data_IF_612363112573
#
_entry.id   IF_612363112573
#
_cell.length_a   1.000
_cell.length_b   1.000
_cell.length_c   1.000
_cell.angle_alpha   90.00
_cell.angle_beta   90.00
_cell.angle_gamma   90.00
#
_symmetry.space_group_name_H-M   'P 1'
#
loop_
_entity.id
_entity.type
_entity.pdbx_description
1 polymer ?
#
# COMPACT_ATOMS: atom_id res chain seq x y z
N UNK A 1 7.07 2.03 -16.44
CA UNK A 1 6.86 2.05 -14.71
C UNK A 1 5.43 0.96 -14.16
N UNK A 2 5.32 -0.19 -13.78
CA UNK A 2 4.15 -1.02 -13.56
C UNK A 2 3.02 0.21 -12.82
N UNK A 3 1.81 -0.33 -13.55
CA UNK A 3 0.64 0.72 -14.03
C UNK A 3 -0.07 -0.70 -12.69
N UNK A 4 -0.55 0.02 -11.34
CA UNK A 4 -1.10 -0.54 -10.44
C UNK A 4 -3.05 -0.46 -10.60
N UNK A 5 -3.34 0.25 -11.28
CA UNK A 5 -4.64 0.43 -11.11
C UNK A 5 -5.70 1.35 -10.67
N UNK A 6 -6.81 1.45 -10.50
CA UNK A 6 -7.55 2.03 -10.10
C UNK A 6 -8.11 1.39 -8.80
N UNK A 7 -8.50 0.31 -9.09
CA UNK A 7 -9.35 0.20 -7.82
C UNK A 7 -8.03 -1.62 -6.82
N UNK A 8 -7.59 -0.80 -6.19
CA UNK A 8 -6.81 -1.52 -4.99
C UNK A 8 -7.67 -2.17 -4.24
N UNK A 9 -7.55 -3.39 -4.15
CA UNK A 9 -8.04 -4.01 -2.78
C UNK A 9 -6.85 -4.34 -1.50
N UNK A 10 -7.42 -3.69 -0.92
CA UNK A 10 -6.49 -4.43 1.05
C UNK A 10 -7.07 -5.67 1.24
N UNK A 11 -5.98 -6.90 0.68
CA UNK A 11 -6.82 -7.63 0.78
C UNK A 11 -6.34 -8.14 2.73
N UNK A 12 -8.31 -8.98 2.91
CA UNK A 12 -7.70 -9.33 4.24
C UNK A 12 -6.83 -10.94 4.38
N UNK A 13 -6.06 -11.14 5.58
CA UNK A 13 -5.43 -12.42 5.53
C UNK A 13 -6.00 -13.99 5.86
N UNK A 14 -6.43 -14.50 5.38
CA UNK A 14 -7.36 -15.61 5.87
C UNK A 14 -6.50 -16.72 6.89
N UNK A 15 -6.86 -16.84 8.08
CA UNK A 15 -6.53 -18.15 8.88
C UNK A 15 -7.16 -19.02 9.43
N UNK A 16 -6.49 -20.09 9.42
CA UNK A 16 -7.13 -21.61 9.75
C UNK A 16 -8.03 -21.53 11.49
N UNK A 17 -8.34 -22.58 11.83
CA UNK A 17 -8.90 -22.54 13.22
C UNK A 17 -8.07 -22.77 14.16
N UNK A 18 -6.81 -22.76 14.23
CA UNK A 18 -5.17 -22.85 14.78
C UNK A 18 -4.49 -21.48 15.06
N UNK A 19 -4.87 -20.01 13.94
CA UNK A 19 -4.35 -18.91 13.72
C UNK A 19 -2.98 -19.24 12.87
N UNK A 20 -3.07 -20.21 12.45
CA UNK A 20 -1.87 -19.98 11.07
C UNK A 20 -2.62 -19.14 9.78
N UNK A 21 -1.95 -18.98 8.95
CA UNK A 21 -2.44 -18.41 7.71
C UNK A 21 -3.07 -19.66 6.39
N UNK A 22 -3.83 -19.42 6.60
CA UNK A 22 -4.41 -20.47 5.25
C UNK A 22 -4.49 -19.72 3.59
N UNK A 23 -3.05 -20.27 3.68
CA UNK A 23 -2.71 -19.81 1.83
C UNK A 23 -3.63 -20.72 1.07
N UNK A 24 -4.03 -21.77 1.06
CA UNK A 24 -4.97 -22.06 -0.18
C UNK A 24 -6.17 -21.15 0.05
N UNK A 25 -6.42 -20.66 0.97
CA UNK A 25 -7.63 -19.98 1.13
C UNK A 25 -7.03 -18.40 0.35
N UNK A 26 -6.02 -18.06 0.87
CA UNK A 26 -5.94 -17.00 0.39
C UNK A 26 -5.38 -16.42 -0.85
N UNK A 27 -4.95 -17.73 -1.76
CA UNK A 27 -4.82 -17.94 -3.05
C UNK A 27 -6.08 -17.87 -3.75
N UNK A 28 -7.16 -18.26 -3.03
CA UNK A 28 -8.48 -18.70 -3.76
C UNK A 28 -9.34 -17.54 -3.54
N UNK A 29 -9.14 -16.61 -2.33
CA UNK A 29 -9.40 -15.34 -2.54
C UNK A 29 -8.74 -14.18 -3.16
N UNK A 30 -7.60 -13.94 -3.50
CA UNK A 30 -7.08 -13.32 -4.49
C UNK A 30 -7.68 -13.51 -5.96
N UNK A 31 -7.66 -14.34 -6.44
CA UNK A 31 -8.55 -14.90 -7.79
C UNK A 31 -9.48 -14.66 -7.97
N UNK A 32 -10.09 -14.83 -6.93
CA UNK A 32 -11.46 -14.23 -6.81
C UNK A 32 -11.61 -13.07 -6.58
N UNK A 33 -10.66 -11.75 -6.08
CA UNK A 33 -10.63 -10.64 -6.17
C UNK A 33 -10.52 -10.31 -7.58
N UNK A 34 -9.70 -10.75 -7.95
CA UNK A 34 -8.87 -10.25 -9.19
C UNK A 34 -10.19 -10.22 -10.67
N UNK A 35 -11.10 -11.53 -10.36
CA UNK A 35 -11.97 -11.77 -11.21
C UNK A 35 -13.06 -11.06 -11.01
N UNK A 36 -13.49 -10.58 -10.03
CA UNK A 36 -14.49 -9.30 -9.47
C UNK A 36 -14.48 -7.70 -9.92
N UNK A 37 -13.22 -7.46 -10.61
CA UNK A 37 -12.57 -6.41 -10.91
C UNK A 37 -11.44 -5.29 -10.32
N UNK A 38 -10.83 -6.22 -9.22
CA UNK A 38 -10.04 -5.64 -8.56
C UNK A 38 -8.28 -5.77 -9.61
N UNK A 39 -7.66 -4.40 -9.63
CA UNK A 39 -6.72 -4.03 -10.36
C UNK A 39 -5.37 -4.08 -9.94
N UNK A 40 -5.52 -4.83 -8.66
CA UNK A 40 -4.49 -5.06 -7.61
C UNK A 40 -4.32 -4.70 -6.47
N UNK A 41 -3.69 -6.01 -5.69
CA UNK A 41 -4.11 -6.81 -4.18
C UNK A 41 -3.11 -5.75 -3.34
N UNK A 42 -3.48 -5.42 -2.45
CA UNK A 42 -2.70 -5.12 -1.24
C UNK A 42 -2.24 -5.88 -0.03
N UNK A 43 -1.17 -6.18 0.47
CA UNK A 43 -0.99 -7.58 0.87
C UNK A 43 -0.36 -6.99 2.26
N UNK A 44 -0.66 -7.39 3.14
CA UNK A 44 0.14 -7.39 4.56
C UNK A 44 -0.31 -5.90 4.41
N UNK A 45 -1.03 -5.03 4.41
CA UNK A 45 -1.04 -3.61 4.42
C UNK A 45 -2.60 -3.85 5.85
N UNK A 46 -2.79 -2.95 6.59
CA UNK A 46 -3.35 -2.86 7.80
C UNK A 46 -4.99 -3.69 7.91
N UNK A 47 -6.00 -4.05 6.92
CA UNK A 47 -6.64 -5.03 6.63
C UNK A 47 -6.03 -6.25 6.91
N UNK A 48 -5.32 -6.33 6.28
CA UNK A 48 -4.22 -7.59 6.27
C UNK A 48 -3.83 -8.17 7.75
N UNK A 49 -4.41 -7.31 9.04
CA UNK A 49 -3.31 -7.63 10.21
C UNK A 49 -2.18 -7.91 10.10
N UNK A 50 -1.59 -6.89 9.07
CA UNK A 50 0.22 -6.98 9.37
C UNK A 50 0.84 -6.97 10.80
N UNK A 51 0.38 -6.20 11.55
CA UNK A 51 0.96 -6.46 12.95
C UNK A 51 1.10 -7.44 13.63
N UNK A 52 0.16 -8.72 13.61
CA UNK A 52 0.21 -9.98 14.00
C UNK A 52 0.70 -10.54 13.64
N UNK A 53 1.67 -10.84 11.88
CA UNK A 53 2.25 -11.63 11.40
C UNK A 53 3.69 -11.36 11.88
N UNK A 54 4.34 -11.91 11.63
CA UNK A 54 5.66 -12.67 11.26
C UNK A 54 6.36 -12.08 10.25
N UNK A 55 7.68 -11.97 10.25
CA UNK A 55 7.59 -11.56 8.62
C UNK A 55 7.91 -12.45 7.24
N UNK A 56 8.50 -13.83 7.81
CA UNK A 56 8.27 -14.82 7.05
C UNK A 56 7.19 -14.53 6.51
N UNK A 57 6.07 -14.81 7.68
CA UNK A 57 4.68 -15.24 6.99
C UNK A 57 3.90 -14.13 5.96
N UNK A 58 4.67 -12.79 6.16
CA UNK A 58 4.32 -11.64 4.90
C UNK A 58 4.70 -11.89 3.98
N UNK A 59 6.69 -12.72 3.79
CA UNK A 59 7.14 -12.69 2.60
C UNK A 59 6.52 -13.94 2.13
N UNK A 60 6.34 -15.54 2.70
CA UNK A 60 5.27 -16.37 2.45
C UNK A 60 4.21 -16.10 1.63
N UNK A 61 3.58 -15.00 2.18
CA UNK A 61 2.00 -14.65 1.81
C UNK A 61 1.90 -13.76 0.41
N UNK A 62 2.92 -12.94 -0.06
CA UNK A 62 2.88 -12.43 -0.75
C UNK A 62 3.72 -13.03 -2.13
N UNK A 63 4.47 -14.22 -1.74
CA UNK A 63 4.93 -14.98 -2.78
C UNK A 63 3.97 -16.14 -3.40
N UNK A 64 3.24 -16.74 -2.71
CA UNK A 64 1.50 -16.91 -2.40
C UNK A 64 0.64 -16.78 -3.79
N UNK A 65 0.17 -14.54 -3.03
CA UNK A 65 -0.41 -14.13 -3.51
C UNK A 65 0.02 -14.23 -5.21
N UNK A 66 1.31 -13.66 -5.04
CA UNK A 66 1.61 -13.62 -6.91
C UNK A 66 1.97 -15.00 -7.24
N UNK A 67 2.10 -15.64 -6.84
CA UNK A 67 2.51 -16.71 -7.85
C UNK A 67 0.36 -17.49 -8.15
N UNK A 68 -0.17 -17.18 -7.45
CA UNK A 68 -1.52 -17.06 -7.81
C UNK A 68 -2.26 -16.65 -8.50
N UNK A 69 -1.85 -14.97 -8.99
CA UNK A 69 -2.51 -13.96 -9.50
C UNK A 69 -1.84 -13.87 -10.75
N UNK A 70 -0.17 -14.02 -10.52
CA UNK A 70 -0.03 -13.94 -12.16
C UNK A 70 0.66 -12.48 -12.45
N UNK A 71 0.22 -12.17 -13.83
CA UNK A 71 0.33 -11.15 -14.40
C UNK A 71 -1.13 -10.57 -14.38
N UNK A 72 -2.17 -10.86 -14.54
CA UNK A 72 -3.21 -10.31 -14.15
C UNK A 72 -4.08 -9.43 -12.93
N UNK A 73 -3.29 -9.39 -12.09
CA UNK A 73 -2.86 -8.20 -11.33
C UNK A 73 -2.07 -7.61 -10.78
N UNK A 74 -1.67 -6.55 -10.24
CA UNK A 74 -0.16 -6.08 -9.50
C UNK A 74 -0.54 -7.03 -7.61
N UNK A 75 0.60 -7.22 -7.05
CA UNK A 75 0.28 -7.56 -5.97
C UNK A 75 1.55 -6.33 -5.28
N UNK A 76 0.76 -5.61 -3.78
CA UNK A 76 1.58 -4.76 -3.79
C UNK A 76 2.14 -5.17 -2.05
N UNK A 77 2.77 -5.03 -1.52
CA UNK A 77 3.91 -5.84 -0.84
C UNK A 77 3.49 -4.28 0.53
N UNK A 78 3.05 -4.72 1.80
CA UNK A 78 2.67 -3.62 3.07
C UNK A 78 4.46 -4.34 3.55
N UNK A 79 5.09 -3.29 3.53
CA UNK A 79 6.06 -3.39 4.23
C UNK A 79 7.01 -2.80 5.43
N UNK A 80 6.29 -1.81 5.50
CA UNK A 80 7.04 -0.75 6.38
C UNK A 80 6.39 -1.57 8.35
N UNK A 81 7.05 -1.19 8.77
CA UNK A 81 7.22 -1.18 10.02
C UNK A 81 7.88 0.10 11.05
N UNK A 82 7.71 0.78 12.28
CA UNK A 82 8.43 0.79 13.38
C UNK A 82 9.95 1.48 13.65
N UNK A 83 10.38 0.43 12.87
CA UNK A 83 11.68 -0.31 12.85
C UNK A 83 12.21 0.12 11.24
N UNK A 84 12.72 1.21 11.06
CA UNK A 84 13.53 1.47 10.07
C UNK A 84 13.99 0.19 8.83
N UNK A 85 15.07 -0.58 9.54
CA UNK A 85 16.06 -1.70 8.91
C UNK A 85 14.84 -2.31 8.74
N UNK A 86 13.99 -2.77 9.71
CA UNK A 86 13.23 -4.19 9.41
C UNK A 86 12.35 -3.88 7.87
N UNK A 87 11.68 -2.27 8.08
CA UNK A 87 11.04 -1.81 6.83
C UNK A 87 12.24 -2.20 5.69
N UNK A 88 13.06 -1.95 5.14
CA UNK A 88 14.18 -2.14 4.27
C UNK A 88 14.40 -3.50 4.22
N UNK A 89 14.59 -4.24 4.91
CA UNK A 89 15.27 -6.07 4.92
C UNK A 89 13.74 -6.31 4.47
N UNK A 90 12.62 -5.94 4.68
CA UNK A 90 11.28 -6.89 4.36
C UNK A 90 10.95 -6.27 3.39
N UNK A 91 11.37 -4.75 2.37
CA UNK A 91 11.08 -5.01 1.23
C UNK A 91 12.45 -5.48 0.26
N UNK A 92 13.26 -5.71 0.65
CA UNK A 92 14.24 -6.00 -0.05
C UNK A 92 13.62 -7.87 -0.51
N UNK A 93 12.70 -8.52 0.96
CA UNK A 93 12.38 -9.65 0.32
C UNK A 93 10.69 -9.91 -0.25
N UNK A 94 10.19 -8.71 -0.22
CA UNK A 94 9.22 -8.70 -0.94
C UNK A 94 9.52 -8.80 -2.60
N UNK A 95 10.76 -7.64 -3.06
CA UNK A 95 11.31 -7.57 -4.53
C UNK A 95 11.75 -9.28 -4.48
N UNK A 96 12.41 -10.19 -3.56
CA UNK A 96 12.89 -11.56 -3.92
C UNK A 96 11.67 -12.21 -4.56
N UNK A 97 10.42 -12.47 -3.46
CA UNK A 97 9.53 -13.44 -4.11
C UNK A 97 8.37 -12.79 -4.90
N UNK A 98 9.07 -11.19 -5.75
CA UNK A 98 8.43 -10.94 -7.08
C UNK A 98 6.98 -10.20 -7.01
N UNK A 99 6.58 -9.34 -5.85
CA UNK A 99 6.13 -8.52 -5.27
C UNK A 99 5.95 -7.27 -6.32
N UNK A 100 5.26 -6.77 -6.90
CA UNK A 100 5.03 -5.96 -7.88
C UNK A 100 4.93 -4.27 -7.91
N UNK A 101 5.16 -3.97 -6.60
CA UNK A 101 5.63 -2.45 -5.43
C UNK A 101 5.10 -2.65 -4.33
N UNK A 102 5.32 -1.61 -3.88
CA UNK A 102 5.13 -1.76 -2.26
C UNK A 102 4.50 -0.76 -1.55
N UNK A 103 3.81 -0.65 -0.09
CA UNK A 103 2.78 0.03 0.50
C UNK A 103 3.74 0.56 1.68
N UNK A 104 4.18 1.94 1.18
CA UNK A 104 5.04 2.16 2.16
C UNK A 104 4.05 3.18 3.87
N UNK A 105 3.87 2.35 4.44
CA UNK A 105 2.82 3.52 5.80
C UNK A 105 3.98 4.19 6.58
N UNK A 106 3.40 5.67 6.44
CA UNK A 106 3.72 6.02 8.16
C UNK A 106 4.17 5.63 8.82
N UNK A 107 5.63 5.36 9.63
CA UNK A 107 5.59 4.94 10.87
C UNK A 107 4.53 5.04 11.99
N UNK A 108 4.20 4.19 12.66
CA UNK A 108 3.31 4.24 13.79
C UNK A 108 3.46 4.09 15.28
N UNK A 109 3.16 4.79 16.62
CA UNK A 109 4.14 4.57 17.54
C UNK A 109 5.24 5.46 17.90
N UNK A 110 6.47 5.87 16.98
CA UNK A 110 7.49 6.30 17.50
C UNK A 110 7.16 7.72 17.10
N UNK A 111 6.26 8.61 15.71
CA UNK A 111 6.14 9.66 15.41
C UNK A 111 7.43 10.53 15.12
N UNK A 112 8.33 10.16 13.94
CA UNK A 112 9.39 10.49 13.21
C UNK A 112 8.93 11.90 13.10
N UNK A 113 10.04 12.79 13.07
CA UNK A 113 9.80 13.96 12.22
C UNK A 113 9.04 13.76 10.91
N UNK A 114 8.97 14.68 10.08
CA UNK A 114 8.94 15.00 8.72
C UNK A 114 9.99 14.59 7.86
N UNK A 115 11.28 15.30 8.36
CA UNK A 115 12.25 14.55 7.99
C UNK A 115 12.65 13.39 8.14
N UNK A 116 12.69 12.35 9.20
CA UNK A 116 12.68 11.43 9.47
C UNK A 116 12.05 10.21 8.50
N UNK A 117 10.76 10.94 8.47
CA UNK A 117 9.58 10.26 7.15
C UNK A 117 10.58 9.99 6.08
N UNK A 118 11.06 11.30 5.27
CA UNK A 118 11.71 11.52 4.00
C UNK A 118 12.63 10.36 3.96
N UNK A 119 13.65 10.99 4.97
CA UNK A 119 14.34 9.71 4.90
C UNK A 119 14.41 8.37 5.01
N UNK A 120 13.24 7.70 5.63
CA UNK A 120 12.88 6.86 6.31
C UNK A 120 12.44 6.47 4.61
N UNK A 121 11.38 6.65 4.03
CA UNK A 121 10.97 6.25 2.53
C UNK A 121 11.96 6.52 1.38
N UNK A 122 12.59 7.24 1.57
CA UNK A 122 13.70 7.66 0.47
C UNK A 122 14.80 6.16 0.60
N UNK A 123 15.51 6.01 1.97
CA UNK A 123 16.20 5.31 1.92
C UNK A 123 15.53 3.41 1.51
N UNK A 124 14.00 2.87 1.61
CA UNK A 124 13.34 1.98 1.37
C UNK A 124 13.01 2.12 -0.02
N UNK A 125 13.10 3.19 -0.85
CA UNK A 125 12.96 3.76 -1.94
C UNK A 125 14.32 3.05 -3.14
N UNK A 126 15.60 3.43 -2.36
CA UNK A 126 17.08 2.91 -2.68
C UNK A 126 17.25 1.59 -2.55
N UNK A 127 16.69 1.13 -2.09
CA UNK A 127 16.93 -0.51 -1.45
C UNK A 127 16.63 -1.45 -2.14
N UNK A 128 15.63 -0.89 -3.27
CA UNK A 128 14.65 -2.00 -3.73
C UNK A 128 14.69 -1.06 -5.30
N UNK A 129 14.11 -2.11 -6.19
CA UNK A 129 13.76 -1.70 -8.07
C UNK A 129 12.16 -1.54 -7.72
N UNK A 130 11.58 -1.94 -6.79
CA UNK A 130 10.18 -1.67 -7.14
C UNK A 130 9.43 -0.26 -7.03
N UNK A 131 8.17 0.09 -7.34
CA UNK A 131 7.34 1.30 -7.24
C UNK A 131 6.87 1.32 -5.75
N UNK A 132 6.73 2.24 -4.72
CA UNK A 132 6.84 2.71 -4.03
C UNK A 132 4.85 3.62 -3.56
N UNK A 133 4.26 2.81 -3.30
CA UNK A 133 2.69 3.48 -2.55
C UNK A 133 3.31 4.21 -1.86
N UNK A 134 3.28 5.37 -1.06
CA UNK A 134 3.21 5.98 -0.12
C UNK A 134 1.55 5.64 1.23
N UNK A 135 1.62 5.71 2.02
CA UNK A 135 0.56 5.29 2.64
C UNK A 135 0.03 6.33 4.03
N UNK A 136 -0.47 7.64 3.80
CA UNK A 136 -0.64 8.09 4.98
C UNK A 136 -2.02 7.92 5.77
N UNK A 137 -2.41 7.35 6.51
CA UNK A 137 -3.13 7.20 7.59
C UNK A 137 -3.20 8.03 9.31
N UNK A 138 -3.24 9.38 9.55
CA UNK A 138 -2.82 9.80 10.65
C UNK A 138 -3.79 9.35 11.95
N UNK A 139 -5.45 8.61 11.69
CA UNK A 139 -5.85 7.75 12.39
C UNK A 139 -5.32 6.90 13.13
N UNK A 140 -4.56 6.67 12.42
CA UNK A 140 -3.71 5.05 12.77
C UNK A 140 -2.30 5.12 13.69
N UNK A 141 -2.18 6.17 12.95
CA UNK A 141 0.39 6.40 13.09
C UNK A 141 -0.26 7.40 13.97
N UNK A 142 -1.08 8.17 14.22
CA UNK A 142 -1.24 9.01 15.04
C UNK A 142 0.06 10.54 14.67
N UNK A 143 0.30 10.26 13.12
CA UNK A 143 1.21 11.05 12.38
C UNK A 143 0.52 11.57 10.56
N UNK A 144 0.56 12.90 10.62
CA UNK A 144 0.15 13.01 9.42
C UNK A 144 1.28 13.26 8.60
N UNK A 145 1.82 12.66 7.46
CA UNK A 145 2.87 12.91 6.78
C UNK A 145 1.88 14.39 5.86
N UNK A 146 2.83 15.57 5.40
CA UNK A 146 2.07 16.48 5.49
C UNK A 146 2.23 16.46 3.87
N UNK A 147 1.50 17.68 3.09
CA UNK A 147 1.79 17.69 1.73
C UNK A 147 3.37 17.79 1.36
N UNK A 148 3.75 18.72 2.07
CA UNK A 148 5.02 19.25 1.75
C UNK A 148 6.09 18.23 1.47
N UNK A 149 5.80 17.43 2.84
CA UNK A 149 7.00 15.96 2.64
C UNK A 149 6.10 14.80 1.68
N UNK A 150 4.86 14.55 1.55
CA UNK A 150 4.29 14.10 0.44
C UNK A 150 5.04 14.44 -0.96
N UNK A 151 5.04 16.46 -1.16
CA UNK A 151 5.47 16.20 -3.23
C UNK A 151 6.96 16.28 -2.80
N UNK A 152 7.94 16.48 -1.38
CA UNK A 152 9.59 16.03 -1.53
C UNK A 152 9.59 14.35 -1.52
N UNK A 153 8.74 13.67 -1.63
CA UNK A 153 8.73 12.44 -1.78
C UNK A 153 8.75 12.03 -3.29
N UNK A 154 7.14 12.90 -3.86
CA UNK A 154 6.73 12.44 -5.34
C UNK A 154 8.15 12.94 -5.91
N UNK A 155 9.27 13.34 -5.65
CA UNK A 155 10.34 13.62 -6.85
C UNK A 155 11.35 12.40 -6.80
N UNK A 156 11.13 11.39 -6.37
CA UNK A 156 11.81 10.27 -6.01
C UNK A 156 11.63 9.39 -6.97
N UNK A 157 11.73 9.30 -8.55
CA UNK A 157 10.86 8.69 -9.77
C UNK A 157 10.56 7.09 -9.18
N UNK A 158 10.65 6.48 -8.03
CA UNK A 158 10.47 5.23 -7.88
C UNK A 158 9.11 5.45 -6.78
N UNK A 159 8.75 6.55 -6.08
CA UNK A 159 7.50 6.62 -5.37
C UNK A 159 6.17 7.03 -5.99
N UNK A 160 5.22 6.25 -6.91
CA UNK A 160 4.07 6.62 -7.63
C UNK A 160 3.05 7.17 -7.33
N UNK A 161 3.52 7.00 -6.29
CA UNK A 161 1.79 8.32 -5.48
C UNK A 161 1.56 7.88 -4.25
N UNK A 162 0.28 8.15 -3.13
CA UNK A 162 0.23 7.95 -2.27
C UNK A 162 -1.14 7.81 -2.17
N UNK A 163 -1.63 6.39 -1.08
CA UNK A 163 -3.21 6.05 -0.54
C UNK A 163 -3.56 7.05 0.48
N UNK A 164 -3.99 8.39 0.20
CA UNK A 164 -4.50 9.12 1.57
C UNK A 164 -5.70 8.99 2.34
N UNK A 165 -5.82 8.61 3.41
CA UNK A 165 -6.66 8.16 3.96
C UNK A 165 -6.71 9.20 5.26
N UNK A 166 -6.33 10.60 4.63
CA UNK A 166 -6.38 11.34 6.17
C UNK A 166 -7.71 11.83 6.40
N UNK A 167 -8.79 12.11 5.72
CA UNK A 167 -9.69 12.85 5.57
C UNK A 167 -9.73 14.82 5.22
N UNK A 168 -8.65 14.79 4.86
CA UNK A 168 -8.36 15.97 4.64
C UNK A 168 -8.18 16.14 3.65
N UNK A 169 -9.27 17.20 2.93
CA UNK A 169 -9.82 17.71 1.21
C UNK A 169 -8.53 18.25 0.72
N UNK A 170 -8.05 19.38 1.55
CA UNK A 170 -6.70 20.77 1.60
C UNK A 170 -6.15 20.37 1.05
N UNK A 171 -5.44 19.36 1.97
CA UNK A 171 -3.99 18.34 1.85
C UNK A 171 -3.97 17.67 0.50
N UNK A 172 -5.43 16.55 0.37
CA UNK A 172 -5.44 15.55 -0.82
C UNK A 172 -5.21 16.77 -1.90
N UNK A 173 -6.37 17.62 -2.09
CA UNK A 173 -6.38 18.32 -3.43
C UNK A 173 -5.24 19.10 -3.23
N UNK A 174 -4.07 19.57 -2.61
CA UNK A 174 -3.34 20.31 -2.63
C UNK A 174 -2.00 19.48 -3.41
N UNK A 175 -1.84 18.21 -2.90
CA UNK A 175 -1.10 16.92 -3.67
C UNK A 175 -1.83 16.96 -4.96
N UNK A 176 -2.91 16.91 -5.50
CA UNK A 176 -3.37 16.37 -6.67
C UNK A 176 -3.09 17.64 -7.53
N UNK A 177 -2.85 19.08 -7.14
CA UNK A 177 -2.56 20.02 -7.73
C UNK A 177 -1.28 20.23 -7.96
N UNK A 178 0.03 19.62 -6.81
CA UNK A 178 0.87 20.04 -7.49
C UNK A 178 2.46 18.77 -7.44
N UNK A 179 2.19 17.88 -7.34
CA UNK A 179 2.84 16.44 -7.60
C UNK A 179 2.95 16.29 -9.21
N UNK A 180 3.83 16.17 -9.42
CA UNK A 180 4.95 15.95 -10.60
C UNK A 180 4.15 14.97 -11.68
N UNK A 181 4.04 15.15 -12.32
CA UNK A 181 3.67 14.28 -13.66
C UNK A 181 3.73 12.73 -13.11
N UNK A 182 2.71 11.97 -13.50
CA UNK A 182 2.89 10.55 -12.79
C UNK A 182 2.54 10.47 -11.94
N UNK A 183 2.57 10.84 -10.69
CA UNK A 183 2.40 11.01 -9.34
C UNK A 183 0.79 11.04 -9.55
N UNK A 184 0.39 9.93 -8.46
CA UNK A 184 -1.00 9.42 -8.42
C UNK A 184 -1.65 9.21 -7.63
N UNK A 185 -2.86 9.79 -6.99
CA UNK A 185 -3.54 9.56 -5.65
C UNK A 185 -4.39 8.87 -5.50
N UNK A 186 -4.49 7.78 -4.41
CA UNK A 186 -5.69 6.91 -4.34
C UNK A 186 -6.42 7.35 -3.00
N UNK A 187 -7.81 6.99 -2.94
CA UNK A 187 -8.69 7.45 -1.84
C UNK A 187 -7.97 6.44 -1.20
N UNK A 188 -7.90 6.45 0.72
CA UNK A 188 -7.86 5.33 1.48
C UNK A 188 -8.90 4.69 2.39
N UNK A 189 -10.12 5.95 1.71
CA UNK A 189 -11.17 5.60 2.29
C UNK A 189 -11.85 5.28 1.13
N UNK A 190 -13.20 4.24 1.53
CA UNK A 190 -14.38 3.70 0.19
C UNK A 190 -15.51 4.79 0.31
N UNK A 191 -15.75 5.67 0.74
CA UNK A 191 -16.51 6.45 1.11
C UNK A 191 -16.44 7.62 0.50
N UNK A 192 -15.37 8.00 0.55
CA UNK A 192 -13.98 9.34 -0.16
C UNK A 192 -13.95 8.70 -1.70
N UNK A 193 -14.12 7.46 -2.31
CA UNK A 193 -13.43 7.68 -3.63
C UNK A 193 -14.27 8.81 -4.60
N UNK A 194 -15.34 9.05 -4.53
CA UNK A 194 -16.18 9.73 -5.66
C UNK A 194 -15.58 11.08 -5.27
N UNK A 195 -15.92 11.89 -4.36
CA UNK A 195 -15.34 13.46 -3.92
C UNK A 195 -14.15 13.57 -4.57
N UNK A 196 -13.04 12.54 -4.11
CA UNK A 196 -11.37 12.25 -4.29
C UNK A 196 -10.96 12.09 -6.28
N UNK A 197 -11.78 11.07 -6.49
CA UNK A 197 -11.83 10.90 -7.89
C UNK A 197 -12.66 12.58 -8.46
N UNK A 198 -13.33 13.34 -8.12
CA UNK A 198 -13.92 14.00 -8.85
C UNK A 198 -13.28 15.39 -8.88
N UNK A 199 -12.24 15.37 -8.08
CA UNK A 199 -10.86 16.71 -7.85
C UNK A 199 -9.54 16.05 -8.66
N UNK A 200 -9.64 15.01 -9.15
CA UNK A 200 -8.29 14.50 -9.69
C UNK A 200 -7.84 13.40 -9.16
N UNK A 201 -8.28 12.61 -8.26
CA UNK A 201 -7.58 11.32 -7.60
C UNK A 201 -7.87 10.53 -8.52
N UNK A 202 -6.79 9.50 -8.70
CA UNK A 202 -6.53 8.66 -9.56
C UNK A 202 -7.22 7.12 -8.79
N UNK A 203 -8.01 6.79 -8.18
CA UNK A 203 -8.41 5.37 -7.78
C UNK A 203 -8.70 5.27 -6.01
N UNK A 204 -9.17 4.34 -5.92
CA UNK A 204 -8.76 3.63 -4.21
C UNK A 204 -8.07 2.57 -3.93
N UNK A 205 -7.66 2.28 -2.60
CA UNK A 205 -7.48 1.18 -2.14
C UNK A 205 -8.48 0.70 -0.44
N UNK A 206 -9.04 -0.26 -1.51
CA UNK A 206 -10.65 -0.59 -0.66
C UNK A 206 -10.78 -1.26 0.24
N UNK A 207 -11.67 -1.25 1.14
CA UNK A 207 -11.81 -2.74 1.77
C UNK A 207 -13.37 -3.13 1.27
N UNK A 208 -13.97 -2.11 0.80
CA UNK A 208 -15.53 -2.71 0.24
C UNK A 208 -15.17 -3.68 -1.03
N UNK A 209 -14.18 -3.50 -1.47
CA UNK A 209 -14.27 -4.22 -2.79
C UNK A 209 -14.08 -5.92 -2.71
N UNK A 210 -13.56 -6.06 -0.70
CA UNK A 210 -13.40 -7.34 -0.72
C UNK A 210 -14.65 -7.95 -0.42
N UNK A 211 -16.18 -7.10 -1.04
CA UNK A 211 -17.49 -7.89 -0.97
C UNK A 211 -17.59 -7.46 -2.34
N UNK A 212 -17.86 -5.94 -2.66
CA UNK A 212 -18.42 -5.45 -3.67
C UNK A 212 -17.15 -5.22 -4.92
N UNK A 213 -16.42 -5.78 -5.58
CA UNK A 213 -15.95 -5.27 -6.26
C UNK A 213 -16.27 -4.96 -7.84
N UNK A 214 -17.38 -5.13 -8.18
CA UNK A 214 -18.32 -4.87 -9.34
C UNK A 214 -19.34 -4.58 -9.09
#
# INVERSE_FOLDING_TARGET
MVDFGRLLTAMITPFDSAGNIDFPQARKLAKGLVASGTDGLVIGGTTGESPSMSDDEKVQLFAEVKEAVGDTATVIAGTTDNNHRKSVELSIEAEKVGADGLLLTVPAYNKPTQEGLYQNFKAISEATSLPGLLYNVPSRTALNMTTETTLRLAEIDSIVGVKEASSDYVQITNIIDKAPDGFRVWSGNDDETFPIMCVGGHGVVSVASNLYGN
#
